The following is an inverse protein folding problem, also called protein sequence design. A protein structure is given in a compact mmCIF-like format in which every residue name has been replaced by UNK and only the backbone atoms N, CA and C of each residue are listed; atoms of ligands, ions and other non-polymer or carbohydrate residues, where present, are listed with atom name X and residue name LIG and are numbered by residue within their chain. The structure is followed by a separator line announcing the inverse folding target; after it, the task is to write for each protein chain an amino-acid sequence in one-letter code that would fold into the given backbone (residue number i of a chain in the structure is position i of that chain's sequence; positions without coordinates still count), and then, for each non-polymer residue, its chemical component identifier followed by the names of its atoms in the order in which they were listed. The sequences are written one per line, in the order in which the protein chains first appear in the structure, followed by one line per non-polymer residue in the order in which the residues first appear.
data_IF_879505129744
#
_entry.id   IF_879505129744
#
_cell.length_a   1.000
_cell.length_b   1.000
_cell.length_c   1.000
_cell.angle_alpha   90.00
_cell.angle_beta   90.00
_cell.angle_gamma   90.00
#
_symmetry.space_group_name_H-M   'P 1'
#
loop_
_entity.id
_entity.type
_entity.pdbx_description
1 polymer ?
#
# COMPACT_ATOMS: atom_id res chain seq x y z
N UNK A 1 -8.52 -7.56 9.83
CA UNK A 1 -8.53 -8.31 8.17
C UNK A 1 -7.64 -9.02 8.35
N UNK A 2 -8.24 -10.24 8.12
CA UNK A 2 -7.84 -11.55 7.92
C UNK A 2 -7.72 -12.20 6.90
N UNK A 3 -7.02 -11.62 5.18
CA UNK A 3 -7.29 -11.95 4.40
C UNK A 3 -6.36 -12.64 3.46
N UNK A 4 -7.17 -13.40 2.46
CA UNK A 4 -6.08 -14.44 1.39
C UNK A 4 -5.47 -13.26 0.99
N UNK A 5 -3.78 -13.47 1.01
CA UNK A 5 -3.04 -12.09 0.73
C UNK A 5 -2.91 -13.42 -1.13
N UNK A 6 -2.89 -12.90 -2.43
CA UNK A 6 -1.91 -13.51 -3.14
C UNK A 6 -1.12 -12.47 -3.94
N UNK A 7 0.42 -12.89 -3.83
CA UNK A 7 1.51 -12.34 -4.20
C UNK A 7 1.09 -11.87 -5.45
N UNK A 8 1.76 -10.80 -6.55
CA UNK A 8 1.53 -10.38 -7.20
C UNK A 8 2.66 -10.58 -8.17
N UNK A 9 2.51 -11.40 -9.18
CA UNK A 9 3.74 -12.25 -9.68
C UNK A 9 4.12 -11.22 -10.51
N UNK A 10 5.25 -10.76 -10.15
CA UNK A 10 6.29 -9.99 -10.90
C UNK A 10 6.57 -8.45 -10.40
N UNK A 11 5.31 -7.98 -9.32
CA UNK A 11 6.22 -6.71 -8.89
C UNK A 11 6.95 -6.85 -7.32
N UNK A 12 8.16 -6.98 -7.26
CA UNK A 12 9.57 -7.04 -7.17
C UNK A 12 9.81 -5.41 -7.31
N UNK A 13 9.73 -4.25 -6.67
CA UNK A 13 10.27 -3.39 -7.02
C UNK A 13 10.72 -2.45 -5.78
N UNK A 14 11.99 -1.47 -6.30
CA UNK A 14 12.49 -0.59 -5.29
C UNK A 14 11.88 -0.39 -4.45
N UNK A 15 10.67 -0.45 -4.00
CA UNK A 15 9.93 0.26 -2.82
C UNK A 15 8.99 -0.74 -2.57
N UNK A 16 9.51 -2.33 -2.14
CA UNK A 16 8.54 -3.61 -1.80
C UNK A 16 7.68 -4.38 -2.36
N UNK A 17 7.14 -5.12 -1.83
CA UNK A 17 5.96 -5.93 -2.64
C UNK A 17 4.94 -5.59 -2.27
N UNK A 18 3.96 -6.18 -3.67
CA UNK A 18 2.44 -5.79 -3.91
C UNK A 18 1.55 -7.16 -3.71
N UNK A 19 0.60 -6.98 -2.88
CA UNK A 19 -0.27 -8.19 -2.90
C UNK A 19 -1.91 -7.77 -3.71
N UNK A 20 -2.32 -8.90 -3.88
CA UNK A 20 -3.83 -8.64 -3.92
C UNK A 20 -4.38 -8.88 -2.99
N UNK A 21 -5.14 -8.34 -2.68
CA UNK A 21 -6.06 -8.27 -1.48
C UNK A 21 -7.65 -7.96 -1.34
N UNK A 22 -8.52 -8.45 -0.73
CA UNK A 22 -10.08 -8.57 -0.96
C UNK A 22 -10.67 -8.33 0.33
N UNK A 23 -11.41 -7.07 0.21
CA UNK A 23 -12.12 -6.57 1.47
C UNK A 23 -13.19 -7.69 2.24
N UNK A 24 -13.29 -8.02 3.09
CA UNK A 24 -14.48 -8.94 3.14
C UNK A 24 -15.70 -8.76 3.14
N UNK A 25 -16.08 -7.41 3.76
CA UNK A 25 -17.29 -6.66 3.88
C UNK A 25 -18.15 -6.65 2.73
N UNK A 26 -17.16 -5.76 1.63
CA UNK A 26 -17.50 -5.55 0.61
C UNK A 26 -17.42 -6.61 -0.89
N UNK A 27 -16.55 -7.39 -0.37
CA UNK A 27 -16.02 -8.18 -1.50
C UNK A 27 -15.07 -7.59 -2.86
N UNK A 28 -14.61 -5.99 -2.29
CA UNK A 28 -13.63 -4.84 -3.22
C UNK A 28 -12.56 -5.75 -3.12
N UNK A 29 -11.88 -5.33 -4.27
CA UNK A 29 -10.55 -6.46 -4.56
C UNK A 29 -10.00 -4.78 -4.72
N UNK A 30 -8.61 -4.57 -3.91
CA UNK A 30 -7.48 -3.92 -3.78
C UNK A 30 -6.43 -4.31 -3.65
N UNK A 31 -5.49 -3.45 -3.99
CA UNK A 31 -3.59 -3.60 -3.77
C UNK A 31 -3.30 -3.32 -2.50
N UNK A 32 -2.67 -4.15 -1.90
CA UNK A 32 -1.86 -3.90 -0.68
C UNK A 32 -0.15 -3.70 -1.00
N UNK A 33 0.54 -2.51 -0.90
CA UNK A 33 1.65 -2.19 -0.99
C UNK A 33 2.53 -2.30 0.46
N UNK A 34 3.27 -3.01 0.32
CA UNK A 34 4.30 -3.33 1.66
C UNK A 34 5.51 -2.93 1.54
N UNK A 35 5.80 -1.66 1.87
CA UNK A 35 6.77 -1.19 2.26
C UNK A 35 7.80 -0.99 3.40
N UNK A 36 9.08 -1.61 3.27
CA UNK A 36 9.96 -1.41 4.50
C UNK A 36 10.33 -0.45 4.68
N UNK A 37 10.21 0.18 6.21
CA UNK A 37 10.54 1.95 6.60
C UNK A 37 11.61 1.52 7.38
N UNK A 38 13.28 0.90 7.04
CA UNK A 38 13.86 0.20 8.19
C UNK A 38 14.71 1.91 8.98
N UNK A 39 14.82 2.45 7.95
CA UNK A 39 15.33 3.82 8.42
C UNK A 39 14.49 5.15 8.69
N UNK A 40 14.32 5.81 9.21
CA UNK A 40 13.50 6.66 9.32
C UNK A 40 13.89 7.65 8.08
N UNK A 41 14.50 7.91 7.29
CA UNK A 41 14.28 8.32 6.00
C UNK A 41 13.62 7.66 5.05
N UNK A 42 13.41 6.11 5.17
CA UNK A 42 12.44 5.79 4.35
C UNK A 42 11.24 5.94 4.85
N UNK A 43 11.06 6.15 6.17
CA UNK A 43 9.86 6.25 6.68
C UNK A 43 9.20 8.18 6.44
N UNK A 44 9.49 8.91 6.03
CA UNK A 44 9.59 10.44 5.68
C UNK A 44 9.28 10.29 3.89
N UNK A 45 10.15 9.19 3.19
CA UNK A 45 10.08 9.34 1.71
C UNK A 45 8.46 8.46 1.75
N UNK A 46 8.08 7.23 2.25
CA UNK A 46 7.09 6.69 2.19
C UNK A 46 6.04 7.89 2.58
N UNK A 47 6.50 7.96 3.78
CA UNK A 47 5.08 9.56 4.29
C UNK A 47 4.94 10.71 3.05
N UNK A 48 5.93 10.92 2.60
CA UNK A 48 6.03 11.85 1.09
C UNK A 48 4.50 11.32 0.00
N UNK A 49 5.15 10.23 -0.32
CA UNK A 49 4.66 9.72 -1.02
C UNK A 49 3.22 9.04 -0.96
N UNK A 50 2.76 8.91 0.07
CA UNK A 50 0.96 8.98 0.73
C UNK A 50 1.00 10.52 0.47
N UNK A 51 1.16 11.54 0.89
CA UNK A 51 0.92 12.67 0.47
C UNK A 51 0.56 13.12 -0.73
N UNK A 52 1.97 13.25 -1.66
CA UNK A 52 1.31 13.29 -2.87
C UNK A 52 -0.06 12.26 -3.38
N UNK A 53 0.12 10.77 -2.91
CA UNK A 53 -1.43 10.34 -3.97
C UNK A 53 -2.61 10.34 -3.08
N UNK A 54 -2.41 11.15 -2.09
CA UNK A 54 -3.35 11.78 -1.17
C UNK A 54 -3.75 12.77 -1.91
N UNK A 55 -3.46 13.44 -2.61
CA UNK A 55 -3.65 14.87 -3.49
C UNK A 55 -3.68 14.76 -4.92
N UNK A 56 -3.40 12.91 -5.33
CA UNK A 56 -4.19 12.88 -6.35
C UNK A 56 -5.54 12.78 -6.51
N UNK A 57 -6.71 13.23 -6.24
CA UNK A 57 -7.58 12.46 -6.37
C UNK A 57 -8.02 12.48 -8.22
N UNK A 58 -8.15 11.59 -8.79
CA UNK A 58 -8.59 11.80 -10.22
C UNK A 58 -9.29 10.17 -10.40
N UNK A 59 -10.27 10.36 -11.26
CA UNK A 59 -11.31 8.88 -11.34
C UNK A 59 -10.55 8.08 -12.28
N UNK A 60 -9.21 8.43 -12.72
CA UNK A 60 -8.29 6.75 -13.76
C UNK A 60 -7.19 7.18 -13.66
N UNK A 61 -6.87 7.34 -12.12
CA UNK A 61 -5.33 7.33 -11.35
C UNK A 61 -5.67 6.11 -10.01
N UNK A 62 -4.69 5.46 -9.83
CA UNK A 62 -4.60 4.66 -8.81
C UNK A 62 -4.85 5.65 -7.40
N UNK A 63 -5.45 5.16 -6.83
CA UNK A 63 -6.41 5.71 -5.31
C UNK A 63 -5.97 5.35 -4.10
N UNK A 64 -5.44 6.08 -3.37
CA UNK A 64 -5.15 5.50 -1.77
C UNK A 64 -6.40 5.56 -0.79
N UNK A 65 -6.69 3.89 -0.85
CA UNK A 65 -7.91 4.07 0.08
C UNK A 65 -7.48 4.09 1.34
N UNK A 66 -6.26 3.44 1.93
CA UNK A 66 -5.73 3.42 3.18
C UNK A 66 -4.39 3.36 3.10
N UNK A 67 -3.99 3.46 4.71
CA UNK A 67 -2.40 3.54 4.77
C UNK A 67 -2.12 3.22 6.52
N UNK A 68 -1.38 1.90 6.47
CA UNK A 68 -1.31 1.87 7.92
C UNK A 68 -0.06 1.71 8.25
N UNK A 69 0.32 2.15 9.35
CA UNK A 69 1.96 2.05 9.86
C UNK A 69 1.73 0.55 10.86
N UNK A 70 2.54 -0.49 10.44
CA UNK A 70 2.88 -1.54 11.54
C UNK A 70 3.97 -1.41 12.78
N UNK A 71 4.39 -0.25 12.75
CA UNK A 71 5.31 0.43 13.83
C UNK A 71 6.37 -0.75 13.92
N UNK A 72 6.89 -2.18 13.09
CA UNK A 72 7.55 -2.70 13.45
C UNK A 72 8.67 -2.53 12.23
N UNK A 73 8.75 -1.35 11.44
CA UNK A 73 9.33 -0.55 10.04
C UNK A 73 8.30 -1.23 8.85
N UNK A 74 7.79 -1.29 8.98
CA UNK A 74 6.77 -1.37 7.66
C UNK A 74 5.41 -0.83 7.84
N UNK A 75 5.14 -0.19 6.63
CA UNK A 75 4.08 0.65 6.23
C UNK A 75 3.65 -0.24 5.25
N UNK A 76 1.73 0.09 5.12
CA UNK A 76 1.13 -0.80 4.57
C UNK A 76 -0.21 0.08 3.82
N UNK A 77 0.19 0.54 2.06
CA UNK A 77 -0.60 0.86 1.49
C UNK A 77 -1.48 0.24 0.99
N UNK A 78 -3.11 0.37 0.76
CA UNK A 78 -4.12 -0.44 0.17
C UNK A 78 -4.74 0.73 -0.63
N UNK A 79 -5.08 0.37 -2.45
CA UNK A 79 -4.89 0.94 -3.11
C UNK A 79 -6.04 0.67 -4.14
N UNK A 80 -7.16 1.41 -4.32
CA UNK A 80 -8.10 1.14 -5.73
C UNK A 80 -7.94 1.10 -7.10
#
# INVERSE_FOLDING_TARGET
MRNATQRVPGCRGKFGTVYRCEEKKTGRVFAAKFILTQRAEDRADVEREVEIMRSLQHPRLLQLYDAFDDSKKQMILILE
#
